data_IF_715858733036
#
_entry.id   IF_715858733036
#
_cell.length_a   1.000
_cell.length_b   1.000
_cell.length_c   1.000
_cell.angle_alpha   90.00
_cell.angle_beta   90.00
_cell.angle_gamma   90.00
#
_symmetry.space_group_name_H-M   'P 1'
#
loop_
_entity.id
_entity.type
_entity.pdbx_description
1 polymer ?
#
# COMPACT_ATOMS: atom_id res chain seq x y z
N UNK A 1 -9.81 -10.40 -31.09
CA UNK A 1 -8.65 -9.11 -31.01
C UNK A 1 -9.50 -7.22 -31.10
N UNK A 2 -10.82 -7.68 -30.50
CA UNK A 2 -11.27 -6.14 -30.51
C UNK A 2 -10.79 -5.12 -29.88
N UNK A 3 -10.68 -3.52 -30.21
CA UNK A 3 -9.85 -3.08 -30.01
C UNK A 3 -11.60 -1.90 -29.67
N UNK A 4 -11.18 -1.91 -27.92
CA UNK A 4 -12.46 -1.01 -27.55
C UNK A 4 -12.69 0.63 -28.53
N UNK A 5 -13.52 0.45 -28.63
CA UNK A 5 -13.94 1.90 -29.31
C UNK A 5 -13.82 3.03 -28.66
N UNK A 6 -12.74 4.38 -28.72
CA UNK A 6 -12.32 5.40 -27.64
C UNK A 6 -12.71 6.07 -28.79
N UNK A 7 -14.21 6.37 -29.18
CA UNK A 7 -14.48 7.44 -29.88
C UNK A 7 -15.84 7.70 -29.07
N UNK A 8 -15.92 9.65 -29.23
CA UNK A 8 -17.38 9.85 -29.21
C UNK A 8 -18.56 9.79 -29.96
N UNK A 9 -19.42 9.39 -29.44
CA UNK A 9 -20.68 8.85 -30.22
C UNK A 9 -21.28 9.84 -30.97
N UNK A 10 -20.40 11.12 -30.72
CA UNK A 10 -21.29 12.07 -31.17
C UNK A 10 -20.60 12.92 -32.99
N UNK A 11 -19.29 12.96 -32.26
CA UNK A 11 -18.27 13.50 -33.21
C UNK A 11 -17.52 12.63 -34.07
N UNK A 12 -17.23 11.38 -33.76
CA UNK A 12 -16.63 10.50 -34.40
C UNK A 12 -14.78 10.96 -34.17
N UNK A 13 -14.58 11.76 -33.06
CA UNK A 13 -13.40 12.06 -33.00
C UNK A 13 -12.69 11.22 -31.69
N UNK A 14 -11.51 11.17 -31.62
CA UNK A 14 -10.81 10.85 -30.39
C UNK A 14 -10.90 11.64 -29.10
N UNK A 15 -11.82 10.90 -27.89
CA UNK A 15 -11.87 11.22 -26.63
C UNK A 15 -10.55 11.75 -26.26
N UNK A 16 -10.27 13.34 -26.36
CA UNK A 16 -9.35 13.92 -25.63
C UNK A 16 -9.18 14.57 -24.72
N UNK A 17 -9.23 13.33 -23.54
CA UNK A 17 -9.30 13.87 -22.27
C UNK A 17 -8.65 15.03 -21.69
N UNK A 18 -9.02 16.20 -21.34
CA UNK A 18 -7.79 17.33 -21.26
C UNK A 18 -7.27 16.38 -19.88
N UNK A 19 -5.82 17.24 -20.32
CA UNK A 19 -4.98 16.75 -18.51
C UNK A 19 -5.63 17.46 -17.56
N UNK A 20 -6.49 16.97 -17.09
CA UNK A 20 -6.85 17.48 -15.67
C UNK A 20 -5.54 17.18 -14.73
N UNK A 21 -5.81 18.18 -14.39
CA UNK A 21 -4.31 18.48 -13.08
C UNK A 21 -5.13 17.52 -12.06
N UNK A 22 -4.03 16.93 -12.00
CA UNK A 22 -4.34 15.19 -10.87
C UNK A 22 -4.70 15.98 -9.92
N UNK A 23 -6.03 16.26 -9.21
CA UNK A 23 -6.65 17.17 -7.92
C UNK A 23 -6.98 15.83 -6.88
N UNK A 24 -5.88 14.82 -7.11
CA UNK A 24 -5.54 14.09 -5.76
C UNK A 24 -4.78 14.95 -5.05
N UNK A 25 -5.07 14.95 -3.55
CA UNK A 25 -3.89 15.33 -2.98
C UNK A 25 -2.88 15.17 -3.51
N UNK A 26 -2.05 15.74 -3.74
CA UNK A 26 -0.45 14.33 -4.34
C UNK A 26 -0.46 13.69 -2.75
N UNK A 27 -0.30 12.67 -3.15
CA UNK A 27 0.03 11.44 -2.66
C UNK A 27 1.79 11.86 -2.61
N UNK A 28 1.74 12.48 -1.43
CA UNK A 28 3.37 12.89 -0.62
C UNK A 28 4.06 11.45 0.11
N UNK A 29 4.72 11.29 -0.78
CA UNK A 29 5.42 9.33 0.22
C UNK A 29 6.76 10.08 0.90
N UNK A 30 5.42 11.26 1.78
CA UNK A 30 6.38 11.98 3.25
C UNK A 30 6.42 10.40 4.31
N UNK A 31 7.91 9.90 4.91
CA UNK A 31 7.83 9.38 6.36
C UNK A 31 7.19 9.80 7.23
N UNK A 32 6.56 9.62 8.07
CA UNK A 32 6.34 10.05 9.24
C UNK A 32 6.71 10.51 10.59
N UNK A 33 6.43 11.41 11.27
CA UNK A 33 7.37 12.65 11.83
C UNK A 33 7.84 11.87 13.25
N UNK A 34 7.60 9.87 13.47
CA UNK A 34 7.88 9.26 14.76
C UNK A 34 9.24 8.42 14.50
N UNK A 35 10.09 8.50 13.58
CA UNK A 35 11.13 8.14 13.87
C UNK A 35 12.35 9.33 13.61
N UNK A 36 13.03 9.42 14.38
CA UNK A 36 14.15 10.15 14.18
C UNK A 36 15.21 9.66 13.28
N UNK A 37 15.17 8.50 12.53
CA UNK A 37 15.91 7.78 11.57
C UNK A 37 15.34 8.20 10.29
N UNK A 38 16.23 9.39 9.70
CA UNK A 38 16.03 9.01 8.23
C UNK A 38 15.82 7.76 7.33
N UNK A 39 14.37 7.23 6.40
CA UNK A 39 14.14 6.20 5.85
C UNK A 39 13.70 6.69 4.41
N UNK A 40 14.49 5.81 3.74
CA UNK A 40 14.55 6.06 2.13
C UNK A 40 13.60 5.34 1.48
N UNK A 41 12.68 5.84 0.68
CA UNK A 41 11.46 5.28 0.11
C UNK A 41 11.04 5.10 -1.58
N UNK A 42 10.75 3.92 -2.06
CA UNK A 42 10.61 3.13 -2.69
C UNK A 42 8.89 3.45 -3.00
N UNK A 43 8.24 3.51 -4.21
CA UNK A 43 6.80 4.14 -4.05
C UNK A 43 6.47 3.62 -5.73
N UNK A 44 5.28 3.38 -5.61
CA UNK A 44 4.75 2.70 -6.45
C UNK A 44 3.27 3.88 -6.60
N UNK A 45 2.90 4.97 -7.80
CA UNK A 45 2.06 5.48 -7.65
C UNK A 45 1.09 5.27 -8.52
N UNK A 46 -0.61 5.21 -8.53
CA UNK A 46 -1.56 5.31 -9.41
C UNK A 46 -1.79 3.69 -9.93
N UNK A 47 -0.92 2.57 -9.08
CA UNK A 47 -1.36 1.43 -9.51
C UNK A 47 -3.05 1.37 -9.38
N UNK A 48 -3.79 0.44 -11.19
CA UNK A 48 -4.90 0.33 -11.08
C UNK A 48 -5.22 -1.48 -11.01
N UNK A 49 -5.90 -1.59 -10.40
CA UNK A 49 -6.34 -3.01 -10.61
C UNK A 49 -7.77 -3.28 -10.48
N UNK A 50 -8.66 -4.52 -10.53
CA UNK A 50 -10.33 -4.92 -10.93
C UNK A 50 -10.17 -5.75 -9.77
N UNK A 51 -11.55 -5.42 -9.02
CA UNK A 51 -11.47 -6.35 -7.77
C UNK A 51 -12.63 -6.08 -7.27
N UNK A 52 -13.48 -7.40 -6.93
CA UNK A 52 -14.85 -7.47 -5.70
C UNK A 52 -14.46 -6.84 -4.08
N UNK A 53 -14.97 -5.75 -4.49
CA UNK A 53 -14.77 -4.82 -2.93
C UNK A 53 -16.24 -4.19 -2.58
N UNK A 54 -16.74 -4.45 -1.76
CA UNK A 54 -17.98 -3.33 -1.27
C UNK A 54 -18.78 -4.11 -0.50
N UNK A 55 -19.79 -3.21 0.20
CA UNK A 55 -20.78 -4.10 0.98
C UNK A 55 -22.20 -4.17 0.30
N UNK A 56 -22.39 -3.28 -1.06
CA UNK A 56 -23.71 -2.50 -1.72
C UNK A 56 -23.99 -4.46 -2.34
N UNK A 57 -25.47 -4.55 -2.60
CA UNK A 57 -25.59 -5.96 -3.64
C UNK A 57 -25.06 -5.96 -4.58
N UNK A 58 -25.42 -4.74 -5.49
CA UNK A 58 -24.37 -4.50 -7.05
C UNK A 58 -22.88 -4.67 -6.72
N UNK A 59 -22.17 -4.55 -5.55
CA UNK A 59 -20.50 -4.62 -5.54
C UNK A 59 -20.12 -5.98 -5.41
N UNK A 60 -20.72 -6.94 -4.54
CA UNK A 60 -20.73 -8.10 -4.35
C UNK A 60 -20.73 -9.10 -5.49
N UNK A 61 -20.60 -8.83 -7.08
CA UNK A 61 -20.31 -9.83 -7.75
C UNK A 61 -19.69 -9.38 -8.75
N UNK A 62 -19.57 -8.18 -9.16
CA UNK A 62 -18.68 -7.39 -10.31
C UNK A 62 -17.58 -6.93 -9.87
N UNK A 63 -16.82 -7.26 -10.83
CA UNK A 63 -15.15 -6.26 -10.12
C UNK A 63 -15.25 -4.83 -10.70
N UNK A 64 -14.76 -4.17 -9.93
CA UNK A 64 -14.62 -2.72 -9.88
C UNK A 64 -13.47 -1.78 -9.86
N UNK A 65 -13.42 -0.39 -10.51
CA UNK A 65 -11.90 -0.26 -10.39
C UNK A 65 -11.59 0.05 -9.21
N UNK A 66 -10.10 -0.28 -8.74
CA UNK A 66 -9.80 0.11 -7.61
C UNK A 66 -7.88 0.97 -7.86
N UNK A 67 -7.57 2.42 -7.28
CA UNK A 67 -6.33 2.73 -7.59
C UNK A 67 -5.77 2.75 -6.46
N UNK A 68 -4.70 2.57 -6.54
CA UNK A 68 -3.65 2.47 -5.11
C UNK A 68 -2.25 3.00 -5.43
N UNK A 69 -1.92 3.87 -4.22
CA UNK A 69 -0.77 4.37 -4.22
C UNK A 69 0.31 3.82 -2.65
N UNK A 70 1.33 3.39 -3.22
CA UNK A 70 1.91 3.37 -2.14
C UNK A 70 3.65 3.30 -1.31
N UNK A 71 3.71 3.83 -0.48
CA UNK A 71 4.96 4.48 -0.16
C UNK A 71 5.55 2.73 1.13
N UNK A 72 7.21 2.94 0.47
CA UNK A 72 7.62 1.74 0.89
C UNK A 72 8.85 2.41 1.92
N UNK A 73 9.09 2.68 3.15
CA UNK A 73 10.20 3.05 3.86
C UNK A 73 10.57 1.28 4.06
N UNK A 74 12.75 2.05 3.90
CA UNK A 74 13.68 1.08 4.11
C UNK A 74 14.55 1.76 5.03
N UNK A 75 14.91 1.26 6.18
CA UNK A 75 16.33 2.38 6.95
C UNK A 75 17.52 2.68 6.35
N UNK A 76 17.63 2.05 4.81
CA UNK A 76 18.74 2.82 3.84
C UNK A 76 18.50 2.02 2.60
N UNK A 77 18.79 2.33 1.29
CA UNK A 77 18.27 2.01 0.09
C UNK A 77 20.08 1.53 -0.59
N UNK A 78 20.54 0.36 -0.11
CA UNK A 78 22.14 -0.42 -0.29
C UNK A 78 22.25 -0.28 -1.85
N UNK A 79 21.21 -0.63 -2.40
CA UNK A 79 21.00 -0.55 -3.88
C UNK A 79 21.79 0.90 -4.74
N UNK A 80 21.63 1.86 -3.59
CA UNK A 80 22.75 2.81 -4.33
C UNK A 80 24.03 3.05 -4.12
N UNK A 81 24.39 2.04 -3.52
CA UNK A 81 25.99 1.63 -3.40
C UNK A 81 26.45 0.62 -4.24
N UNK A 82 25.06 -0.33 -4.21
CA UNK A 82 25.58 -1.87 -5.04
C UNK A 82 25.08 -2.37 -6.39
N UNK A 83 24.14 -0.86 -6.93
CA UNK A 83 23.46 -1.55 -7.75
C UNK A 83 23.00 -2.50 -8.29
N UNK A 84 22.70 -3.33 -7.16
CA UNK A 84 21.47 -4.58 -7.15
C UNK A 84 20.27 -4.61 -6.22
N UNK A 85 19.28 -5.69 -7.32
CA UNK A 85 18.35 -5.75 -6.89
C UNK A 85 18.08 -6.65 -5.52
N UNK A 86 18.65 -7.39 -5.18
CA UNK A 86 18.51 -7.92 -3.33
C UNK A 86 19.02 -6.94 -2.61
N UNK A 87 19.46 -6.18 -2.72
CA UNK A 87 19.76 -4.75 -2.10
C UNK A 87 18.21 -3.36 -1.72
N UNK A 88 17.28 -3.63 -2.67
CA UNK A 88 16.32 -2.77 -2.65
C UNK A 88 15.03 -3.51 -2.67
N UNK A 89 13.82 -2.95 -2.55
CA UNK A 89 12.49 -3.25 -3.00
C UNK A 89 12.32 -3.91 -4.42
N UNK A 90 12.31 -4.93 -4.76
CA UNK A 90 12.07 -5.15 -6.38
C UNK A 90 10.57 -4.98 -6.51
N UNK A 91 10.28 -3.70 -7.44
CA UNK A 91 8.79 -3.10 -7.80
C UNK A 91 8.21 -3.91 -8.54
N UNK A 92 8.73 -4.51 -9.42
CA UNK A 92 8.05 -5.67 -10.53
C UNK A 92 7.32 -6.94 -9.50
N UNK A 93 8.34 -7.41 -8.92
CA UNK A 93 7.65 -8.61 -7.77
C UNK A 93 6.75 -8.37 -6.85
N UNK A 94 6.16 -6.93 -6.29
CA UNK A 94 5.49 -6.28 -5.79
C UNK A 94 4.10 -6.06 -6.62
N UNK A 95 4.43 -5.27 -7.72
CA UNK A 95 3.11 -4.63 -8.79
C UNK A 95 2.41 -6.37 -9.33
N UNK A 96 3.18 -7.69 -9.52
CA UNK A 96 2.82 -8.93 -9.42
C UNK A 96 1.81 -9.28 -8.33
N UNK A 97 2.69 -9.37 -6.52
CA UNK A 97 2.08 -9.52 -5.56
C UNK A 97 1.12 -9.11 -5.67
N UNK A 98 0.77 -7.35 -5.71
CA UNK A 98 -0.71 -6.81 -5.62
C UNK A 98 -1.78 -6.95 -6.18
N UNK A 99 -1.67 -7.66 -7.97
CA UNK A 99 -2.72 -8.41 -8.61
C UNK A 99 -2.53 -9.72 -8.38
N UNK A 100 -2.11 -10.56 -7.44
CA UNK A 100 -2.37 -12.00 -7.11
C UNK A 100 -3.23 -11.17 -5.90
N UNK A 101 -3.27 -10.73 -4.74
CA UNK A 101 -4.26 -10.19 -3.76
C UNK A 101 -5.23 -10.05 -3.88
N UNK A 102 -4.85 -8.98 -5.00
CA UNK A 102 -6.85 -7.91 -6.27
C UNK A 102 -7.66 -9.60 -6.40
N UNK A 103 -7.00 -10.54 -6.49
CA UNK A 103 -7.70 -11.59 -7.14
C UNK A 103 -8.47 -12.18 -6.15
N UNK A 104 -7.91 -12.67 -4.51
CA UNK A 104 -7.97 -13.40 -4.29
C UNK A 104 -8.40 -12.71 -2.91
N UNK A 105 -8.58 -11.57 -1.96
CA UNK A 105 -8.53 -10.94 -0.89
C UNK A 105 -9.71 -11.54 -0.27
N UNK A 106 -10.58 -10.97 -0.17
CA UNK A 106 -11.75 -11.63 0.18
C UNK A 106 -12.57 -10.84 0.73
N UNK A 107 -12.41 -9.33 0.47
CA UNK A 107 -12.09 -8.64 1.58
C UNK A 107 -13.71 -7.72 0.99
N UNK A 108 -14.48 -6.88 2.16
CA UNK A 108 -15.53 -6.46 1.26
C UNK A 108 -15.00 -4.69 1.55
N UNK A 109 -14.03 -4.18 2.40
CA UNK A 109 -14.10 -2.90 3.32
C UNK A 109 -12.77 -2.97 2.78
N UNK A 110 -12.89 -1.83 1.88
CA UNK A 110 -11.28 -0.93 1.48
C UNK A 110 -10.23 -0.58 2.46
N UNK A 111 -10.80 -0.87 4.07
CA UNK A 111 -9.88 -0.51 4.97
C UNK A 111 -9.16 -1.84 5.17
N UNK A 112 -9.95 -3.18 5.21
CA UNK A 112 -9.32 -4.47 5.14
C UNK A 112 -8.14 -4.83 4.38
N UNK A 113 -8.63 -4.60 2.74
CA UNK A 113 -7.74 -4.43 1.74
C UNK A 113 -6.86 -3.52 1.98
N UNK A 114 -6.60 -2.54 2.20
CA UNK A 114 -5.57 -1.58 3.00
C UNK A 114 -4.55 -2.32 3.51
N UNK A 115 -5.24 -3.05 4.50
CA UNK A 115 -4.34 -3.61 5.88
C UNK A 115 -3.83 -5.15 5.07
N UNK A 116 -3.99 -5.66 4.64
CA UNK A 116 -3.57 -7.08 3.59
C UNK A 116 -2.82 -6.05 2.68
N UNK A 117 -2.75 -5.02 1.96
CA UNK A 117 -1.83 -4.64 1.72
C UNK A 117 -0.23 -4.20 2.27
N UNK A 118 -0.53 -3.47 3.16
CA UNK A 118 0.60 -3.23 4.76
C UNK A 118 0.89 -4.51 5.21
N UNK A 119 0.05 -5.36 5.05
CA UNK A 119 0.53 -6.16 5.77
C UNK A 119 1.84 -7.49 4.67
N UNK A 120 1.37 -7.72 3.60
CA UNK A 120 1.89 -8.16 2.72
C UNK A 120 3.68 -7.65 2.21
N UNK A 121 3.58 -6.03 1.92
CA UNK A 121 4.64 -5.46 2.26
C UNK A 121 5.62 -5.92 3.08
N UNK A 122 5.31 -5.82 4.55
CA UNK A 122 5.60 -5.83 5.46
C UNK A 122 6.68 -7.00 6.15
N UNK A 123 5.77 -7.96 5.72
CA UNK A 123 6.57 -9.26 5.43
C UNK A 123 6.79 -10.10 4.91
N UNK A 124 6.63 -10.02 3.34
CA UNK A 124 6.93 -10.60 2.10
C UNK A 124 8.28 -9.71 1.32
N UNK A 125 7.94 -8.58 1.58
CA UNK A 125 9.09 -7.79 0.81
C UNK A 125 10.07 -6.80 2.25
N UNK A 126 10.09 -7.03 3.10
CA UNK A 126 10.29 -6.51 4.41
C UNK A 126 10.37 -5.18 4.31
N UNK A 127 9.07 -4.52 3.98
CA UNK A 127 9.32 -2.83 4.06
C UNK A 127 9.15 -2.39 6.09
N UNK A 128 10.14 -1.62 6.45
CA UNK A 128 9.89 -1.13 7.97
C UNK A 128 8.73 -0.42 7.82
N UNK A 129 8.45 0.68 7.29
CA UNK A 129 7.15 1.18 7.39
C UNK A 129 6.16 1.08 5.99
N UNK A 130 5.07 1.58 5.76
CA UNK A 130 4.32 1.25 4.64
C UNK A 130 3.40 2.73 4.51
N UNK A 131 2.97 3.11 4.05
CA UNK A 131 1.69 4.42 3.38
C UNK A 131 1.02 3.45 1.81
N UNK A 132 -0.04 3.55 2.36
CA UNK A 132 -1.45 2.43 1.63
C UNK A 132 -2.21 3.61 1.19
N UNK A 133 -2.77 3.83 -0.12
CA UNK A 133 -3.35 4.78 -0.59
C UNK A 133 -4.76 4.26 -1.34
N UNK A 134 -5.24 3.70 -1.11
CA UNK A 134 -6.58 2.62 -1.91
C UNK A 134 -7.83 3.28 -1.81
N UNK A 135 -8.45 3.63 -2.99
CA UNK A 135 -9.59 3.95 -3.74
C UNK A 135 -10.36 3.91 -4.90
N UNK A 136 -11.66 3.92 -4.69
CA UNK A 136 -12.62 3.39 -5.76
C UNK A 136 -13.16 4.66 -6.00
N UNK A 137 -12.10 5.10 -8.18
CA UNK A 137 -12.53 5.66 -8.82
C UNK A 137 -14.24 6.23 -9.16
N UNK A 138 -15.19 7.41 -9.34
CA UNK A 138 -16.44 7.41 -9.23
C UNK A 138 -17.23 6.76 -8.74
N UNK A 139 -17.30 6.15 -7.22
CA UNK A 139 -18.09 5.83 -6.56
C UNK A 139 -19.83 6.60 -6.76
N UNK A 140 -19.70 7.77 -6.52
CA UNK A 140 -20.61 8.75 -6.64
C UNK A 140 -20.69 9.80 -7.82
N UNK A 141 -21.49 10.44 -8.11
CA UNK A 141 -21.25 11.46 -9.41
C UNK A 141 -20.50 12.38 -9.34
N UNK A 142 -20.50 13.13 -8.08
CA UNK A 142 -20.37 14.40 -7.80
C UNK A 142 -18.83 14.11 -6.86
N UNK A 143 -18.43 12.97 -6.72
CA UNK A 143 -17.20 12.87 -6.36
C UNK A 143 -15.93 12.06 -7.03
N UNK A 144 -15.12 12.31 -7.17
CA UNK A 144 -13.87 11.64 -7.76
C UNK A 144 -13.59 10.59 -7.26
N UNK A 145 -13.61 10.49 -6.06
CA UNK A 145 -13.05 8.80 -5.35
C UNK A 145 -13.40 8.89 -4.27
N UNK A 146 -13.64 7.81 -3.39
CA UNK A 146 -13.17 7.49 -2.16
C UNK A 146 -13.10 6.87 -1.46
N UNK A 147 -12.18 6.46 -0.57
CA UNK A 147 -10.63 5.61 -0.56
C UNK A 147 -10.19 5.82 1.01
N UNK A 148 -9.10 5.20 1.38
CA UNK A 148 -8.54 5.01 2.90
C UNK A 148 -7.31 5.50 2.82
N UNK A 149 -6.78 5.74 3.07
CA UNK A 149 -5.15 5.86 3.65
C UNK A 149 -4.85 5.61 5.27
N UNK A 150 -3.82 4.20 4.85
CA UNK A 150 -3.40 4.00 6.11
C UNK A 150 -1.75 3.83 6.28
N UNK A 151 -1.11 4.18 7.39
CA UNK A 151 0.30 4.25 8.00
C UNK A 151 0.42 2.68 8.68
N UNK A 152 1.30 1.74 8.53
CA UNK A 152 1.69 1.05 9.10
C UNK A 152 3.28 0.69 9.38
N UNK A 153 3.70 -0.23 10.64
CA UNK A 153 4.98 0.07 10.73
C UNK A 153 5.46 -1.56 11.19
N UNK A 154 6.77 -1.80 10.77
CA UNK A 154 7.16 -3.19 11.58
C UNK A 154 6.85 -3.07 12.65
N UNK A 155 6.13 -4.15 13.27
CA UNK A 155 6.59 -4.28 15.02
C UNK A 155 8.33 -4.55 15.21
N UNK A 156 8.87 -3.62 15.74
CA UNK A 156 10.23 -3.75 16.54
C UNK A 156 9.93 -4.79 17.50
N UNK A 157 10.63 -6.41 17.55
CA UNK A 157 9.96 -6.61 18.64
C UNK A 157 10.67 -6.49 19.57
N UNK A 158 10.00 -5.91 20.88
CA UNK A 158 11.31 -5.47 21.86
C UNK A 158 11.26 -6.15 22.68
N UNK A 159 13.32 -6.53 22.60
CA UNK A 159 13.74 -7.14 23.45
C UNK A 159 13.00 -7.39 24.98
N UNK A 160 12.41 -8.53 24.86
CA UNK A 160 11.80 -8.56 26.60
C UNK A 160 13.57 -8.23 27.30
N UNK A 161 13.34 -7.31 28.38
CA UNK A 161 13.67 -6.87 29.32
C UNK A 161 13.59 -8.07 29.92
N UNK A 162 15.15 -9.14 29.83
CA UNK A 162 15.35 -10.29 30.70
C UNK A 162 16.37 -9.38 32.59
N UNK A 163 14.81 -8.84 33.00
CA UNK A 163 15.49 -8.23 34.34
C UNK A 163 15.26 -9.33 35.37
N UNK A 164 16.40 -10.33 34.79
CA UNK A 164 16.85 -11.49 35.84
C UNK A 164 16.89 -11.10 37.21
N UNK A 165 15.70 -10.63 37.85
CA UNK A 165 15.62 -10.46 39.28
C UNK A 165 16.57 -11.51 40.20
N UNK A 166 18.08 -11.24 39.83
CA UNK A 166 18.49 -12.02 41.04
C UNK A 166 18.35 -11.33 42.15
N UNK A 167 17.42 -12.67 42.96
CA UNK A 167 17.07 -12.00 44.60
C UNK A 167 18.22 -12.84 45.12
N UNK A 168 19.03 -12.33 45.76
CA UNK A 168 20.31 -12.77 46.56
C UNK A 168 19.72 -14.18 47.56
N UNK A 169 19.48 -14.93 47.89
CA UNK A 169 19.51 -15.99 49.02
C UNK A 169 20.38 -15.55 50.00
N UNK A 170 19.44 -14.47 50.76
CA UNK A 170 20.24 -14.34 52.36
C UNK A 170 20.55 -15.58 52.98
N UNK A 171 22.25 -15.40 53.38
CA UNK A 171 22.40 -16.23 54.36
C UNK A 171 22.25 -15.76 55.64
N UNK A 172 21.44 -17.08 56.31
CA UNK A 172 20.64 -16.77 58.05
C UNK A 172 21.89 -17.02 58.64
N UNK A 173 22.45 -16.35 59.63
CA UNK A 173 23.66 -16.64 60.15
C UNK A 173 23.03 -17.66 61.33
N UNK A 174 23.49 -18.07 61.87
CA UNK A 174 22.97 -19.16 63.41
C UNK A 174 23.40 -18.67 64.80
#
# INVERSE_FOLDING_TARGET
MEFFDALDNRTGQPRVFPDAPSRYPAFEAQAPAVSDAPMDIVYINGFTGQTVIGIDASELHDPQPVRMSIAIGLPSLRACETDRIEDTVNYAAVHEALHGLLASHGSQLLERLAEKVAQLLIHDFGAHWVRVSLAKPAKFDDVESVGVLIERRRAVARARDVTCAFLGEGLVPN
#
